data_IF_216938681959
#
_entry.id   IF_216938681959
#
_cell.length_a   1.000
_cell.length_b   1.000
_cell.length_c   1.000
_cell.angle_alpha   90.00
_cell.angle_beta   90.00
_cell.angle_gamma   90.00
#
_symmetry.space_group_name_H-M   'P 1'
#
loop_
_entity.id
_entity.type
_entity.pdbx_description
1 polymer ?
#
# COMPACT_ATOMS: atom_id res chain seq x y z
N UNK A 1 10.80 7.69 21.44
CA UNK A 1 9.63 7.22 20.42
C UNK A 1 10.63 6.11 19.98
N UNK A 2 9.74 4.86 19.75
CA UNK A 2 10.46 3.35 19.46
C UNK A 2 11.25 4.02 18.74
N UNK A 3 12.72 3.08 18.41
CA UNK A 3 13.80 3.26 17.13
C UNK A 3 13.26 1.67 17.06
N UNK A 4 13.82 1.77 15.38
CA UNK A 4 13.59 0.43 14.55
C UNK A 4 14.39 -0.32 15.26
N UNK A 5 15.48 -0.17 15.92
CA UNK A 5 16.25 -1.39 16.38
C UNK A 5 15.21 -2.31 17.34
N UNK A 6 14.68 -1.28 18.33
CA UNK A 6 13.33 -2.20 19.80
C UNK A 6 12.85 -2.64 19.05
N UNK A 7 12.33 -3.14 17.61
CA UNK A 7 11.39 -4.48 17.46
C UNK A 7 11.97 -5.36 16.94
N UNK A 8 11.30 -6.86 17.24
CA UNK A 8 12.10 -7.84 16.85
C UNK A 8 11.91 -8.26 15.49
N UNK A 9 13.08 -8.61 14.92
CA UNK A 9 12.90 -8.02 13.00
C UNK A 9 13.10 -10.24 12.81
N UNK A 10 12.31 -10.30 11.78
CA UNK A 10 12.76 -11.56 11.40
C UNK A 10 14.17 -11.68 10.31
N UNK A 11 14.98 -12.31 10.29
CA UNK A 11 16.15 -11.88 9.53
C UNK A 11 16.21 -10.52 8.98
N UNK A 12 16.30 -9.64 9.64
CA UNK A 12 16.58 -7.69 9.66
C UNK A 12 15.37 -7.24 9.17
N UNK A 13 13.92 -8.58 8.55
CA UNK A 13 12.69 -7.69 7.78
C UNK A 13 11.99 -7.50 8.79
N UNK A 14 10.52 -6.80 8.47
CA UNK A 14 9.36 -6.47 9.22
C UNK A 14 8.17 -6.02 8.59
N UNK A 15 7.30 -7.02 8.69
CA UNK A 15 5.99 -7.37 7.93
C UNK A 15 5.52 -5.23 8.27
N UNK A 16 4.91 -4.78 6.70
CA UNK A 16 4.66 -3.78 6.56
C UNK A 16 4.08 -3.32 7.49
N UNK A 17 2.58 -4.25 8.28
CA UNK A 17 1.56 -3.98 9.10
C UNK A 17 2.11 -3.45 10.48
N UNK A 18 3.33 -4.53 10.43
CA UNK A 18 4.16 -3.98 11.82
C UNK A 18 4.76 -2.71 12.00
N UNK A 19 5.25 -1.88 10.64
CA UNK A 19 6.00 -0.74 10.41
C UNK A 19 4.43 0.41 10.86
N UNK A 20 3.05 0.10 9.96
CA UNK A 20 2.63 1.13 10.16
C UNK A 20 2.00 1.21 11.41
N UNK A 21 2.03 0.08 12.35
CA UNK A 21 1.34 0.00 14.04
C UNK A 21 2.43 0.78 14.56
N UNK A 22 3.39 0.78 14.30
CA UNK A 22 4.27 1.31 15.03
C UNK A 22 5.15 2.60 15.07
N UNK A 23 5.02 2.66 13.72
CA UNK A 23 5.58 4.29 13.66
C UNK A 23 4.91 5.02 12.29
N UNK A 24 3.43 4.73 12.37
CA UNK A 24 2.61 5.15 10.59
C UNK A 24 1.63 5.99 11.63
N UNK A 25 1.69 7.23 10.85
CA UNK A 25 1.24 8.32 11.22
C UNK A 25 -0.64 8.11 11.69
N UNK A 26 -1.56 8.18 12.12
CA UNK A 26 -3.20 7.92 12.43
C UNK A 26 -3.47 9.00 11.32
N UNK A 27 -4.33 9.04 10.77
CA UNK A 27 -5.02 9.69 9.91
C UNK A 27 -6.41 9.71 9.69
N UNK A 28 -7.52 10.60 9.73
CA UNK A 28 -8.46 10.02 9.10
C UNK A 28 -8.96 9.86 7.74
N UNK A 29 -10.02 8.77 7.33
CA UNK A 29 -10.32 8.33 5.90
C UNK A 29 -10.52 9.41 5.19
N UNK A 30 -11.02 10.66 5.43
CA UNK A 30 -11.46 11.65 4.88
C UNK A 30 -10.18 12.28 4.34
N UNK A 31 -8.77 12.42 4.69
CA UNK A 31 -7.64 13.52 5.03
C UNK A 31 -6.75 11.73 4.47
N UNK A 32 -6.70 11.13 3.76
CA UNK A 32 -5.83 10.29 3.28
C UNK A 32 -5.24 11.18 1.41
N UNK A 33 -4.58 10.78 1.09
CA UNK A 33 -3.71 11.55 -0.09
C UNK A 33 -2.98 10.40 -1.04
N UNK A 34 -3.77 9.96 -2.21
CA UNK A 34 -3.15 9.53 -3.51
C UNK A 34 -2.14 9.92 -3.31
N UNK A 35 -0.84 8.72 -4.27
CA UNK A 35 0.10 8.43 -4.33
C UNK A 35 1.20 8.07 -2.54
N UNK A 36 0.63 8.04 -1.70
CA UNK A 36 1.04 7.94 -0.76
C UNK A 36 1.17 6.18 0.39
N UNK A 37 2.00 5.91 0.98
CA UNK A 37 1.66 4.36 1.27
C UNK A 37 0.88 4.46 2.31
N UNK A 38 -0.27 3.56 2.61
CA UNK A 38 -1.22 3.26 4.01
C UNK A 38 -1.29 1.89 4.60
N UNK A 39 -1.49 1.94 6.03
CA UNK A 39 -1.70 0.54 6.26
C UNK A 39 -3.52 1.00 6.46
N UNK A 40 -4.45 0.21 6.40
CA UNK A 40 -5.47 0.42 6.48
C UNK A 40 -6.17 -0.62 7.51
N UNK A 41 -7.06 -0.53 8.60
CA UNK A 41 -8.43 -1.56 8.85
C UNK A 41 -9.40 -1.49 7.90
N UNK A 42 -9.90 -2.42 8.10
CA UNK A 42 -11.84 -2.44 6.87
C UNK A 42 -12.42 -3.51 7.34
N UNK A 43 -13.58 -3.06 7.70
CA UNK A 43 -14.81 -3.96 8.18
C UNK A 43 -14.88 -4.82 6.93
N UNK A 44 -15.15 -5.96 7.43
CA UNK A 44 -16.30 -7.05 6.27
C UNK A 44 -17.39 -6.52 6.40
N UNK A 45 -18.15 -6.73 4.61
CA UNK A 45 -19.65 -6.44 4.93
C UNK A 45 -20.33 -7.12 4.91
N UNK A 46 -20.08 -8.32 5.46
CA UNK A 46 -20.50 -9.92 5.73
C UNK A 46 -20.60 -10.54 6.88
N UNK A 47 -21.03 -11.37 7.59
CA UNK A 47 -20.79 -12.23 8.78
C UNK A 47 -20.50 -13.52 7.97
N UNK A 48 -21.31 -13.98 7.22
CA UNK A 48 -20.96 -15.20 6.23
C UNK A 48 -20.25 -14.95 5.25
N UNK A 49 -19.22 -15.01 5.02
CA UNK A 49 -18.26 -15.12 3.58
C UNK A 49 -17.53 -16.41 3.12
N UNK A 50 -18.39 -16.69 1.57
CA UNK A 50 -17.88 -17.66 1.19
C UNK A 50 -16.80 -17.52 0.30
N UNK A 51 -16.06 -18.45 -0.39
CA UNK A 51 -14.88 -18.04 -1.58
C UNK A 51 -15.88 -17.22 -2.63
N UNK A 52 -17.25 -18.05 -3.10
CA UNK A 52 -18.03 -17.39 -4.24
C UNK A 52 -17.70 -16.58 -4.33
N UNK A 53 -18.58 -15.37 -3.28
CA UNK A 53 -18.98 -14.48 -2.56
C UNK A 53 -17.97 -13.18 -2.39
N UNK A 54 -16.85 -13.94 -2.24
CA UNK A 54 -15.36 -12.95 -2.03
C UNK A 54 -15.03 -12.99 -3.79
N UNK A 55 -15.21 -13.65 -4.50
CA UNK A 55 -14.76 -13.74 -5.82
C UNK A 55 -15.65 -12.67 -6.85
N UNK A 56 -17.11 -13.03 -6.46
CA UNK A 56 -18.09 -12.26 -6.97
C UNK A 56 -17.92 -10.87 -6.69
N UNK A 57 -17.37 -10.32 -5.45
CA UNK A 57 -17.48 -9.32 -5.26
C UNK A 57 -16.15 -8.23 -5.38
N UNK A 58 -15.20 -9.37 -5.18
CA UNK A 58 -13.90 -8.40 -5.50
C UNK A 58 -13.12 -9.37 -6.55
N UNK A 59 -13.68 -9.66 -7.27
CA UNK A 59 -12.80 -10.76 -8.84
C UNK A 59 -11.71 -11.42 -7.73
N UNK A 60 -11.46 -11.59 -6.64
CA UNK A 60 -10.70 -12.31 -5.70
C UNK A 60 -11.06 -13.48 -5.18
N UNK A 61 -10.02 -14.76 -4.90
CA UNK A 61 -10.23 -15.60 -4.19
C UNK A 61 -10.22 -15.38 -2.22
N UNK A 62 -9.38 -14.11 -2.01
CA UNK A 62 -9.73 -13.34 -0.80
C UNK A 62 -10.08 -12.18 -0.83
N UNK A 63 -10.59 -11.85 0.50
CA UNK A 63 -10.84 -10.46 1.34
C UNK A 63 -9.84 -10.31 1.98
N UNK A 64 -9.15 -9.29 1.87
CA UNK A 64 -8.00 -8.28 3.03
C UNK A 64 -8.76 -7.44 3.64
N UNK A 65 -8.61 -7.57 5.12
CA UNK A 65 -9.11 -6.44 5.81
C UNK A 65 -8.29 -5.66 6.84
N UNK A 66 -6.77 -5.48 6.23
CA UNK A 66 -5.51 -4.67 6.81
C UNK A 66 -4.63 -4.61 5.06
N UNK A 67 -5.00 -3.86 4.76
CA UNK A 67 -4.09 -3.45 3.58
C UNK A 67 -3.49 -2.76 3.82
N UNK A 68 -2.12 -3.14 2.71
CA UNK A 68 -1.16 -2.15 3.33
C UNK A 68 -0.36 -2.06 2.07
N UNK A 69 -0.09 -0.45 1.14
CA UNK A 69 0.28 -0.23 0.14
C UNK A 69 0.03 1.26 -0.20
N UNK A 70 0.15 0.99 -1.24
CA UNK A 70 0.41 2.87 -1.82
C UNK A 70 -1.44 3.01 -2.50
N UNK A 71 -1.80 4.24 -1.99
CA UNK A 71 -3.00 4.39 -2.42
C UNK A 71 -2.83 5.20 -3.85
N UNK A 72 -3.43 4.27 -5.06
CA UNK A 72 -3.15 5.28 -5.63
C UNK A 72 -4.14 6.21 -6.68
N UNK A 73 -4.24 7.21 -7.60
CA UNK A 73 -5.29 8.14 -7.79
C UNK A 73 -6.39 7.53 -8.82
N UNK A 74 -7.48 8.07 -8.70
CA UNK A 74 -8.51 8.11 -9.35
C UNK A 74 -9.38 9.17 -9.03
N UNK A 75 -10.61 8.95 -9.89
CA UNK A 75 -11.53 10.33 -9.92
C UNK A 75 -12.19 10.27 -8.52
N UNK A 76 -13.04 9.51 -8.47
CA UNK A 76 -13.46 9.25 -6.99
C UNK A 76 -12.80 9.00 -5.49
N UNK A 77 -11.47 9.32 -5.89
CA UNK A 77 -10.58 8.86 -4.55
C UNK A 77 -10.84 8.81 -3.11
N UNK A 78 -11.91 10.22 -2.85
CA UNK A 78 -12.75 10.39 -1.80
C UNK A 78 -13.76 9.28 -1.30
N UNK A 79 -14.24 8.82 -2.21
CA UNK A 79 -15.10 7.75 -1.84
C UNK A 79 -14.39 6.43 -1.90
N UNK A 80 -13.53 5.97 -2.52
CA UNK A 80 -12.88 4.79 -2.79
C UNK A 80 -11.69 5.01 -2.69
N UNK A 81 -11.35 3.94 -1.78
CA UNK A 81 -9.81 3.95 -1.84
C UNK A 81 -9.13 2.81 -2.97
N UNK A 82 -8.38 2.85 -4.14
CA UNK A 82 -7.40 2.20 -4.72
C UNK A 82 -6.02 1.75 -4.19
N UNK A 83 -5.86 0.44 -3.95
CA UNK A 83 -4.64 0.29 -2.84
C UNK A 83 -3.74 -0.75 -3.38
N UNK A 84 -2.88 -0.13 -4.24
CA UNK A 84 -1.84 -1.41 -4.64
C UNK A 84 -1.23 -2.10 -3.27
N UNK A 85 -1.67 -3.24 -3.07
CA UNK A 85 -1.53 -3.89 -1.69
C UNK A 85 -0.12 -4.68 -2.17
N UNK A 86 0.92 -3.83 -1.03
CA UNK A 86 2.69 -5.14 -0.99
C UNK A 86 2.38 -5.90 -0.43
N UNK A 87 1.50 -6.47 0.10
CA UNK A 87 1.42 -7.70 1.35
C UNK A 87 1.45 -9.16 -0.02
N UNK A 88 0.82 -8.96 -0.86
CA UNK A 88 0.61 -9.79 -1.80
C UNK A 88 1.17 -9.69 -3.11
N UNK A 89 2.31 -9.26 -3.04
CA UNK A 89 3.04 -8.71 -3.97
C UNK A 89 4.45 -9.63 -3.88
N UNK A 90 5.21 -10.25 -4.73
CA UNK A 90 6.69 -10.91 -3.84
C UNK A 90 7.85 -10.04 -3.45
N UNK A 91 8.57 -10.47 -2.64
CA UNK A 91 9.29 -9.36 -1.79
C UNK A 91 10.47 -8.26 -3.24
N UNK A 92 10.74 -9.08 -3.84
CA UNK A 92 11.71 -8.64 -5.01
C UNK A 92 10.74 -8.08 -5.89
N UNK A 93 9.74 -8.18 -6.26
CA UNK A 93 8.54 -7.40 -6.95
C UNK A 93 8.56 -5.75 -6.02
N UNK A 94 7.69 -6.03 -5.31
CA UNK A 94 7.45 -4.99 -4.17
C UNK A 94 9.21 -4.13 -4.10
N UNK A 95 10.19 -4.84 -3.78
CA UNK A 95 11.40 -3.66 -3.71
C UNK A 95 11.64 -3.03 -5.35
N UNK A 96 11.62 -3.59 -6.90
CA UNK A 96 11.52 -2.59 -7.83
C UNK A 96 10.38 -1.99 -7.91
N UNK A 97 8.88 -2.23 -7.23
CA UNK A 97 7.54 -1.56 -7.27
C UNK A 97 8.20 -0.01 -6.39
N UNK A 98 8.94 -0.35 -5.18
CA UNK A 98 9.49 0.70 -4.33
C UNK A 98 10.95 2.16 -4.81
N UNK A 99 11.45 0.92 -5.37
CA UNK A 99 12.50 1.60 -6.18
C UNK A 99 11.96 2.54 -7.71
N UNK A 100 10.95 2.02 -8.23
CA UNK A 100 10.32 3.27 -9.49
C UNK A 100 9.51 4.10 -8.52
N UNK A 101 8.72 3.67 -7.71
CA UNK A 101 8.08 4.78 -6.74
C UNK A 101 8.94 6.08 -6.24
N UNK A 102 10.02 5.59 -5.67
CA UNK A 102 11.52 6.38 -4.89
C UNK A 102 11.91 7.28 -5.95
N UNK A 103 12.26 6.98 -7.30
CA UNK A 103 12.65 7.63 -8.62
C UNK A 103 11.47 8.42 -9.25
N UNK A 104 10.40 7.78 -9.35
CA UNK A 104 9.30 8.82 -9.40
C UNK A 104 8.81 10.05 -8.45
N UNK A 105 9.43 9.82 -7.54
CA UNK A 105 8.68 10.93 -6.55
C UNK A 105 9.97 11.87 -6.57
N UNK A 106 10.81 11.41 -6.81
CA UNK A 106 12.38 12.30 -6.83
C UNK A 106 12.12 13.32 -7.93
N UNK A 107 12.18 12.72 -9.18
CA UNK A 107 11.64 13.35 -10.60
C UNK A 107 10.66 14.21 -10.33
N UNK A 108 9.41 13.88 -9.22
CA UNK A 108 8.26 14.97 -9.28
C UNK A 108 8.40 15.92 -8.27
N UNK A 109 9.48 16.06 -7.45
CA UNK A 109 9.21 16.99 -6.11
C UNK A 109 9.43 16.34 -5.08
N UNK A 110 9.68 15.68 -4.50
CA UNK A 110 10.05 14.51 -3.14
C UNK A 110 10.76 15.74 -2.79
N UNK A 111 12.20 16.41 -2.93
CA UNK A 111 12.49 17.61 -2.41
C UNK A 111 11.99 18.44 -2.28
N UNK A 112 10.87 18.70 -2.17
CA UNK A 112 9.69 19.64 -2.50
C UNK A 112 9.27 19.85 -0.59
N UNK A 113 9.46 18.06 -0.12
CA UNK A 113 8.53 17.81 0.61
C UNK A 113 9.55 18.02 2.07
N UNK A 114 10.70 18.27 1.76
CA UNK A 114 12.04 18.62 2.82
C UNK A 114 11.78 20.35 3.00
N UNK A 115 12.05 21.01 4.02
CA UNK A 115 12.67 22.35 4.32
C UNK A 115 13.67 22.61 3.98
N UNK A 116 14.13 23.79 4.12
CA UNK A 116 15.78 24.55 3.95
C UNK A 116 16.86 23.57 4.36
N UNK A 117 16.46 22.92 6.18
CA UNK A 117 17.28 22.35 7.09
C UNK A 117 16.72 20.37 7.08
N UNK A 118 16.34 20.11 5.80
CA UNK A 118 16.40 19.37 5.49
C UNK A 118 15.49 17.97 6.24
N UNK A 119 14.82 19.00 6.95
CA UNK A 119 13.40 17.75 7.89
C UNK A 119 12.26 17.95 6.93
N UNK A 120 11.73 16.90 7.08
CA UNK A 120 10.73 16.38 6.97
C UNK A 120 9.42 17.76 7.28
N UNK A 121 9.08 18.31 6.00
CA UNK A 121 7.91 19.34 6.69
C UNK A 121 6.50 18.62 6.90
N UNK A 122 5.94 19.63 7.96
CA UNK A 122 4.07 19.29 8.62
C UNK A 122 3.52 18.39 7.52
N UNK A 123 2.67 17.71 8.19
CA UNK A 123 1.32 17.45 6.86
C UNK A 123 0.57 17.85 6.48
N UNK A 124 0.07 18.88 7.27
CA UNK A 124 -0.57 20.32 6.72
C UNK A 124 -0.01 20.74 5.25
N UNK A 125 1.35 21.45 5.71
CA UNK A 125 2.38 21.77 4.44
C UNK A 125 2.31 20.79 3.73
N UNK A 126 2.89 19.32 3.62
CA UNK A 126 3.01 18.52 2.93
C UNK A 126 1.65 17.98 1.41
N UNK A 127 0.29 18.33 2.45
CA UNK A 127 -0.96 18.33 1.72
C UNK A 127 -0.79 19.75 0.58
N UNK A 128 -0.45 20.82 0.99
CA UNK A 128 -0.33 21.73 0.00
C UNK A 128 0.68 21.54 -1.07
N UNK A 129 1.54 20.71 -0.69
CA UNK A 129 2.50 20.14 -2.26
C UNK A 129 2.77 19.27 -2.68
N UNK A 130 1.43 18.37 -1.83
CA UNK A 130 1.16 17.26 -2.41
C UNK A 130 0.96 16.70 -3.74
N UNK A 131 0.38 17.59 -4.76
CA UNK A 131 -0.62 17.41 -5.86
C UNK A 131 0.26 17.13 -6.92
N UNK A 132 1.54 17.00 -7.02
CA UNK A 132 2.11 16.15 -8.17
C UNK A 132 2.49 14.69 -8.11
N UNK A 133 1.44 13.73 -6.73
CA UNK A 133 1.76 12.59 -6.32
C UNK A 133 0.10 11.90 -6.88
N UNK A 134 -0.59 13.14 -7.09
CA UNK A 134 -1.96 12.29 -7.52
C UNK A 134 -1.90 11.78 -8.86
N UNK A 135 -0.74 12.45 -9.82
CA UNK A 135 -0.01 11.80 -11.01
C UNK A 135 -0.14 9.72 -10.84
N UNK A 136 0.17 9.31 -10.26
CA UNK A 136 0.03 8.15 -9.56
C UNK A 136 -1.08 7.46 -9.66
N UNK A 137 -1.57 7.32 -10.97
CA UNK A 137 -3.30 6.47 -11.18
C UNK A 137 -2.47 5.12 -12.01
N UNK A 138 -3.14 3.86 -11.27
CA UNK A 138 -3.21 2.50 -11.83
C UNK A 138 -2.08 2.43 -13.42
N UNK A 139 -2.75 3.41 -14.34
CA UNK A 139 -2.35 3.03 -15.46
C UNK A 139 -0.65 3.98 -15.59
N UNK A 140 -0.77 5.15 -14.78
CA UNK A 140 0.69 5.93 -15.13
C UNK A 140 1.62 4.82 -14.57
N UNK A 141 1.71 4.09 -13.24
CA UNK A 141 2.42 2.93 -12.55
C UNK A 141 2.75 1.91 -13.53
N UNK A 142 1.85 1.06 -13.99
CA UNK A 142 1.97 0.05 -14.66
C UNK A 142 2.63 0.34 -15.82
N UNK A 143 2.83 1.89 -16.75
CA UNK A 143 4.06 2.51 -17.47
C UNK A 143 5.18 2.34 -16.65
N UNK A 144 5.34 3.13 -16.05
CA UNK A 144 6.51 3.60 -15.37
C UNK A 144 7.50 2.19 -14.50
N UNK A 145 6.65 1.22 -14.31
CA UNK A 145 6.47 -0.47 -13.90
C UNK A 145 7.42 -0.97 -14.81
N UNK A 146 7.14 -1.01 -16.18
CA UNK A 146 6.41 -1.81 -17.39
C UNK A 146 5.82 -3.21 -17.27
N UNK A 147 4.81 -3.20 -16.51
CA UNK A 147 4.06 -4.11 -16.21
C UNK A 147 2.34 -4.14 -16.74
N UNK A 148 2.15 -4.77 -17.64
CA UNK A 148 0.84 -5.03 -18.01
C UNK A 148 -0.42 -5.25 -17.21
N UNK A 149 0.10 -6.14 -16.20
CA UNK A 149 -1.27 -6.16 -15.19
C UNK A 149 -0.99 -5.89 -13.61
N UNK A 150 -0.70 -5.34 -13.07
CA UNK A 150 -1.16 -4.86 -11.68
C UNK A 150 -2.53 -5.05 -10.91
N UNK A 151 -3.72 -5.69 -11.50
CA UNK A 151 -4.70 -5.22 -11.16
C UNK A 151 -5.25 -6.38 -10.16
N UNK A 152 -4.45 -7.38 -10.12
CA UNK A 152 -4.71 -8.76 -9.19
C UNK A 152 -4.23 -8.30 -7.81
N UNK A 153 -3.16 -6.98 -7.42
CA UNK A 153 -2.87 -6.71 -6.50
C UNK A 153 -3.42 -5.31 -6.04
N UNK A 154 -4.20 -4.47 -6.79
CA UNK A 154 -4.55 -3.25 -6.83
C UNK A 154 -6.17 -3.85 -6.08
N UNK A 155 -6.39 -2.95 -4.45
CA UNK A 155 -7.62 -3.71 -4.35
C UNK A 155 -8.56 -2.42 -4.20
N UNK A 156 -9.80 -2.66 -4.28
CA UNK A 156 -11.02 -1.35 -4.11
C UNK A 156 -11.51 -1.00 -3.20
N UNK A 157 -11.75 -0.50 -2.12
CA UNK A 157 -11.79 -0.50 -0.57
C UNK A 157 -12.88 1.25 -0.64
N UNK A 158 -14.52 0.80 -0.55
CA UNK A 158 -15.05 1.95 -0.17
C UNK A 158 -14.89 2.42 1.62
N UNK A 159 -14.68 3.96 1.50
CA UNK A 159 -13.84 4.85 2.02
C UNK A 159 -14.77 4.58 3.56
N UNK A 160 -16.18 4.39 3.71
CA UNK A 160 -16.45 3.61 4.50
C UNK A 160 -15.91 2.85 5.08
N UNK A 161 -15.87 1.74 4.23
CA UNK A 161 -15.37 0.15 4.99
C UNK A 161 -14.06 0.76 5.60
N UNK A 162 -13.33 1.77 5.28
CA UNK A 162 -12.05 1.92 6.13
C UNK A 162 -12.49 2.40 7.60
N UNK A 163 -11.97 1.96 8.64
CA UNK A 163 -12.21 1.73 10.22
C UNK A 163 -10.80 2.75 10.44
N UNK A 164 -9.88 2.39 10.02
CA UNK A 164 -8.87 3.76 10.27
C UNK A 164 -7.27 3.15 8.95
N UNK A 165 -7.15 4.50 9.11
CA UNK A 165 -6.02 4.92 8.00
C UNK A 165 -4.80 4.98 9.03
N UNK A 166 -3.78 4.48 8.62
CA UNK A 166 -2.07 5.09 9.21
C UNK A 166 -1.27 5.40 8.06
N UNK A 167 -0.83 6.41 8.08
CA UNK A 167 0.35 6.24 7.01
C UNK A 167 2.09 6.14 7.02
N UNK A 168 2.22 5.07 6.45
CA UNK A 168 3.60 4.91 6.46
C UNK A 168 4.38 6.94 5.38
N UNK A 169 5.11 7.49 6.47
CA UNK A 169 5.43 8.83 6.17
C UNK A 169 7.00 8.71 5.77
N UNK A 170 7.31 8.98 4.94
CA UNK A 170 8.87 9.03 4.19
C UNK A 170 9.91 9.09 5.08
N UNK A 171 9.96 8.89 6.07
CA UNK A 171 10.88 8.89 7.06
C UNK A 171 11.02 7.57 7.91
N UNK A 172 10.07 6.68 7.33
CA UNK A 172 10.15 4.83 7.56
C UNK A 172 9.62 4.52 6.34
N UNK A 173 9.85 5.32 5.20
CA UNK A 173 10.03 4.66 4.04
C UNK A 173 10.93 3.71 3.56
N UNK A 174 12.23 4.05 4.02
CA UNK A 174 12.91 2.85 4.25
C UNK A 174 13.52 1.78 4.74
N UNK A 175 12.34 1.63 5.64
CA UNK A 175 11.51 0.33 6.65
C UNK A 175 10.82 -0.55 5.42
N UNK A 176 9.86 0.10 3.92
CA UNK A 176 9.37 -0.71 3.12
C UNK A 176 10.35 -1.66 2.34
N UNK A 177 11.56 -1.14 2.12
CA UNK A 177 12.43 -2.10 0.74
C UNK A 177 12.35 -3.09 0.80
N UNK A 178 11.99 -4.03 2.00
CA UNK A 178 12.00 -5.68 2.21
C UNK A 178 11.41 -6.36 2.89
N UNK A 179 9.81 -5.65 2.45
CA UNK A 179 8.75 -6.35 3.35
C UNK A 179 8.74 -8.12 3.03
N UNK A 180 8.45 -8.52 4.08
CA UNK A 180 7.80 -9.68 4.12
C UNK A 180 6.88 -10.29 3.58
N UNK A 181 6.67 -10.98 2.57
CA UNK A 181 4.78 -11.62 2.54
C UNK A 181 4.29 -12.05 4.61
N UNK A 182 2.99 -11.36 4.15
CA UNK A 182 2.39 -11.97 5.17
C UNK A 182 0.99 -12.38 5.50
N UNK A 183 0.15 -12.88 5.69
CA UNK A 183 -1.16 -13.32 5.60
C UNK A 183 -1.85 -12.76 6.52
N UNK A 184 -1.68 -12.00 7.33
CA UNK A 184 -2.17 -10.98 7.95
C UNK A 184 -3.29 -10.35 7.29
N UNK A 185 -4.65 -10.36 7.97
CA UNK A 185 -5.77 -9.92 7.72
C UNK A 185 -6.77 -10.44 6.45
N UNK A 186 -6.03 -11.40 5.74
CA UNK A 186 -6.60 -12.18 5.12
C UNK A 186 -7.35 -13.48 5.11
N UNK A 187 -8.46 -13.17 4.76
CA UNK A 187 -9.99 -14.39 5.04
C UNK A 187 -10.03 -15.00 3.99
N UNK A 188 -11.26 -16.10 3.87
CA UNK A 188 -10.66 -17.28 4.46
C UNK A 188 -10.27 -18.39 3.72
N UNK A 189 -9.16 -18.85 4.25
CA UNK A 189 -7.88 -20.46 4.23
C UNK A 189 -7.47 -20.50 2.97
N UNK A 190 -6.51 -21.26 2.77
CA UNK A 190 -5.32 -20.95 2.82
C UNK A 190 -4.70 -20.72 1.92
N UNK A 191 -4.49 -19.47 1.84
CA UNK A 191 -3.84 -18.30 0.79
C UNK A 191 -2.91 -19.12 0.26
N UNK A 192 -3.00 -20.22 -0.75
CA UNK A 192 -1.83 -20.72 -1.75
C UNK A 192 -0.59 -19.43 -2.10
N UNK A 193 0.00 -18.70 -1.06
CA UNK A 193 0.71 -18.13 -1.67
C UNK A 193 1.47 -17.96 -3.07
N UNK A 194 1.73 -19.48 -3.22
CA UNK A 194 2.48 -20.32 -4.43
C UNK A 194 1.33 -19.66 -5.36
N UNK A 195 -0.13 -19.84 -5.33
CA UNK A 195 -1.08 -19.51 -6.36
C UNK A 195 -1.02 -17.83 -6.94
N UNK A 196 -1.13 -17.17 -5.32
CA UNK A 196 -0.93 -15.61 -5.63
C UNK A 196 0.13 -15.60 -6.35
N UNK A 197 1.67 -16.08 -6.03
CA UNK A 197 2.93 -15.77 -7.04
C UNK A 197 2.63 -16.39 -8.29
N UNK A 198 1.42 -17.63 -8.72
CA UNK A 198 1.90 -18.27 -10.19
C UNK A 198 1.09 -17.22 -10.68
N UNK A 199 -0.16 -16.97 -10.23
CA UNK A 199 -1.10 -15.78 -10.85
C UNK A 199 -0.09 -14.30 -11.03
N UNK A 200 0.71 -14.21 -10.31
CA UNK A 200 1.71 -12.62 -10.54
C UNK A 200 2.62 -12.73 -11.60
N UNK A 201 3.15 -14.28 -11.51
CA UNK A 201 4.37 -14.46 -12.82
C UNK A 201 3.75 -14.62 -13.92
N UNK A 202 2.17 -15.35 -13.64
CA UNK A 202 1.67 -15.37 -15.00
C UNK A 202 1.15 -14.19 -15.65
N UNK A 203 0.80 -13.10 -14.87
CA UNK A 203 0.02 -12.11 -15.30
C UNK A 203 0.77 -10.73 -15.28
N UNK A 204 2.07 -10.72 -14.88
CA UNK A 204 3.35 -9.84 -14.73
C UNK A 204 4.03 -9.86 -15.27
N UNK A 205 4.85 -10.86 -15.68
CA UNK A 205 6.10 -11.19 -16.56
C UNK A 205 6.23 -11.65 -17.89
N UNK A 206 5.83 -10.77 -18.86
CA UNK A 206 5.50 -10.55 -20.21
C UNK A 206 6.65 -9.59 -21.01
#
# INVERSE_FOLDING_TARGET
>A
MKDFNDISKNNGTLPLNVVAENFGVIQNRSQVIPGRFYSFRTRAEVPTLTEEYIRYSTGKSYLDLNPVGLLLFHDNWKETALVLNLKVIPPRASAKILEAYWRFSQLNGLNALFDSEGNLKSLEERRLIDQRFYLITPSAFSTILGVNNLNYAINKYNMDQILEARLIDWDNFGMLVNPALTVDGLFPDPINLAKVYEDFLTNTLV
#
